data_IF_303925290773
#
_entry.id   IF_303925290773
#
_cell.length_a   1.000
_cell.length_b   1.000
_cell.length_c   1.000
_cell.angle_alpha   90.00
_cell.angle_beta   90.00
_cell.angle_gamma   90.00
#
_symmetry.space_group_name_H-M   'P 1'
#
loop_
_entity.id
_entity.type
_entity.pdbx_description
1 polymer ?
#
# COMPACT_ATOMS: atom_id res chain seq x y z
N UNK A 1 -9.26 -3.79 -4.09
CA UNK A 1 -8.67 -5.03 -4.84
C UNK A 1 -6.73 -4.81 -4.87
N UNK A 2 -6.41 -5.31 -4.11
CA UNK A 2 -4.66 -5.71 -4.11
C UNK A 2 -4.13 -5.78 -5.81
N UNK A 3 -3.82 -4.78 -6.78
CA UNK A 3 -3.11 -5.58 -7.94
C UNK A 3 -1.58 -4.95 -7.59
N UNK A 4 -0.76 -6.50 -7.79
CA UNK A 4 0.62 -6.41 -7.48
C UNK A 4 0.80 -7.18 -8.64
N UNK A 5 1.59 -5.67 -9.33
CA UNK A 5 2.25 -6.17 -10.49
C UNK A 5 3.71 -6.29 -10.19
N UNK A 6 4.84 -6.79 -10.84
CA UNK A 6 5.94 -7.23 -10.21
C UNK A 6 7.08 -5.68 -10.20
N UNK A 7 6.62 -4.28 -10.42
CA UNK A 7 7.24 -3.41 -10.43
C UNK A 7 6.61 -2.33 -9.72
N UNK A 8 5.08 -2.48 -9.16
CA UNK A 8 4.29 -1.69 -8.31
C UNK A 8 3.23 -2.09 -7.55
N UNK A 9 2.77 -1.56 -6.73
CA UNK A 9 1.62 -2.25 -5.43
C UNK A 9 0.58 -1.64 -5.53
N UNK A 10 -0.58 -1.36 -5.87
CA UNK A 10 -1.72 -0.78 -6.36
C UNK A 10 -2.69 -1.13 -4.87
N UNK A 11 -3.31 -0.36 -4.20
CA UNK A 11 -3.84 0.29 -3.46
C UNK A 11 -5.06 0.52 -3.32
N UNK A 12 -6.60 0.29 -3.04
CA UNK A 12 -7.49 0.95 -3.07
C UNK A 12 -7.64 1.70 -1.84
N UNK A 13 -7.32 2.87 -1.56
CA UNK A 13 -7.59 3.63 -0.09
C UNK A 13 -8.63 4.34 -0.39
N UNK A 14 -9.68 4.49 0.17
CA UNK A 14 -10.72 5.07 0.12
C UNK A 14 -11.00 6.43 0.62
N UNK A 15 -9.34 6.39 1.81
CA UNK A 15 -9.56 8.04 3.08
C UNK A 15 -8.01 8.08 2.92
N UNK A 16 -7.84 9.38 3.31
CA UNK A 16 -6.80 9.85 3.64
C UNK A 16 -5.94 9.07 4.63
N UNK A 17 -6.81 8.87 5.83
CA UNK A 17 -6.08 7.92 6.87
C UNK A 17 -4.99 6.96 6.39
N UNK A 18 -6.39 6.13 5.58
CA UNK A 18 -5.39 4.74 4.96
C UNK A 18 -4.58 5.25 4.36
N UNK A 19 -4.47 6.03 3.64
CA UNK A 19 -3.16 6.48 2.95
C UNK A 19 -1.47 6.29 3.92
N UNK A 20 -1.89 7.43 4.69
CA UNK A 20 -0.86 7.93 5.77
C UNK A 20 -0.46 5.96 6.59
N UNK A 21 -1.45 5.61 7.12
CA UNK A 21 -1.61 4.30 7.84
C UNK A 21 -0.87 3.16 6.40
N UNK A 22 -1.02 3.43 5.37
CA UNK A 22 -0.39 1.97 4.45
C UNK A 22 1.25 3.17 4.75
N UNK A 23 1.41 4.11 4.28
CA UNK A 23 2.93 4.81 4.00
C UNK A 23 3.37 4.07 5.32
N UNK A 24 3.10 3.94 6.80
CA UNK A 24 3.54 3.90 8.24
C UNK A 24 3.45 2.25 8.21
N UNK A 25 2.73 1.61 7.69
CA UNK A 25 3.50 -0.04 7.49
C UNK A 25 4.69 -0.20 6.79
N UNK A 26 4.27 0.65 5.36
CA UNK A 26 5.73 0.06 5.02
C UNK A 26 6.85 0.84 5.57
N UNK A 27 7.14 2.02 6.41
CA UNK A 27 8.38 1.99 6.80
C UNK A 27 8.50 1.37 8.15
N UNK A 28 7.35 0.82 8.73
CA UNK A 28 7.47 -0.40 9.89
C UNK A 28 8.24 -1.60 9.04
N UNK A 29 7.84 -1.94 7.83
CA UNK A 29 8.36 -3.17 7.15
C UNK A 29 9.61 -2.72 6.69
N UNK A 30 10.75 -1.56 6.93
CA UNK A 30 11.91 -1.03 6.39
C UNK A 30 12.11 -1.45 4.65
N UNK A 31 10.86 -0.70 4.05
CA UNK A 31 10.41 -0.89 2.54
C UNK A 31 10.50 0.83 2.38
N UNK A 32 11.44 1.10 1.07
CA UNK A 32 11.30 2.59 0.52
C UNK A 32 10.18 2.60 -0.24
N UNK A 33 9.70 3.70 0.04
CA UNK A 33 8.30 4.26 -0.59
C UNK A 33 9.00 4.80 -1.59
N UNK A 34 8.97 4.52 -3.24
CA UNK A 34 9.55 5.62 -4.04
C UNK A 34 8.53 6.64 -5.13
N UNK A 35 7.38 6.48 -4.54
CA UNK A 35 6.57 7.09 -5.17
C UNK A 35 5.32 6.70 -4.32
N UNK A 36 4.45 7.74 -3.82
CA UNK A 36 3.40 7.67 -3.34
C UNK A 36 1.86 8.69 -3.68
N UNK A 37 1.25 8.13 -4.63
CA UNK A 37 -0.16 9.19 -4.94
C UNK A 37 -1.30 9.06 -4.80
N UNK A 38 -2.09 9.96 -3.95
CA UNK A 38 -3.34 9.42 -3.79
C UNK A 38 -4.27 10.27 -5.26
N UNK A 39 -5.17 9.51 -5.95
CA UNK A 39 -5.88 9.64 -6.97
C UNK A 39 -7.28 10.07 -6.53
N UNK A 40 -7.59 11.08 -7.11
CA UNK A 40 -9.33 11.07 -6.36
C UNK A 40 -9.80 10.29 -8.39
N UNK A 41 -10.30 9.75 -8.32
CA UNK A 41 -11.47 8.62 -9.08
C UNK A 41 -13.02 9.28 -9.32
N UNK A 42 -13.35 10.81 -10.05
CA UNK A 42 -14.94 10.88 -9.72
C UNK A 42 -15.33 10.89 -8.33
N UNK A 43 -15.46 9.53 -8.00
CA UNK A 43 -16.41 9.13 -6.11
C UNK A 43 -15.29 8.23 -5.23
N UNK A 44 -14.24 7.83 -5.56
CA UNK A 44 -13.46 7.06 -4.93
C UNK A 44 -12.24 7.18 -4.75
N UNK A 45 -11.60 7.32 -3.77
CA UNK A 45 -10.33 7.91 -3.77
C UNK A 45 -9.30 6.73 -3.75
N UNK A 46 -8.34 6.44 -4.46
CA UNK A 46 -6.94 5.56 -4.90
C UNK A 46 -5.57 5.61 -4.40
N UNK A 47 -5.10 4.91 -3.32
CA UNK A 47 -3.62 5.11 -3.35
C UNK A 47 -2.81 4.30 -4.04
N UNK A 48 -1.66 5.52 -5.01
CA UNK A 48 -0.78 4.23 -5.52
C UNK A 48 0.91 4.38 -5.25
N UNK A 49 1.40 3.15 -4.82
CA UNK A 49 2.50 2.86 -4.18
C UNK A 49 3.32 2.56 -4.87
N UNK A 50 4.62 2.98 -5.17
CA UNK A 50 6.10 2.36 -5.48
C UNK A 50 6.85 2.34 -4.45
N UNK A 51 7.22 0.87 -4.26
CA UNK A 51 7.91 0.69 -3.14
C UNK A 51 8.92 -0.29 -3.48
N UNK A 52 10.48 -0.13 -3.09
CA UNK A 52 11.35 -0.78 -3.51
C UNK A 52 11.70 -1.87 -2.20
N UNK A 53 11.68 -2.57 -2.83
CA UNK A 53 12.11 -4.09 -1.73
C UNK A 53 13.03 -4.77 -1.99
N UNK A 54 14.03 -5.24 -0.71
CA UNK A 54 14.69 -6.12 -0.56
C UNK A 54 15.32 -7.00 -0.95
N UNK A 55 16.44 -7.68 -1.90
CA UNK A 55 16.59 -8.76 -2.26
C UNK A 55 16.02 -10.46 -1.38
N UNK A 56 15.17 -11.27 -1.37
CA UNK A 56 14.90 -11.75 -0.51
C UNK A 56 13.51 -11.72 0.26
N UNK A 57 13.00 -10.44 -0.05
CA UNK A 57 11.44 -10.25 0.75
C UNK A 57 10.58 -11.03 0.28
N UNK A 58 9.58 -11.97 1.27
CA UNK A 58 8.68 -12.69 0.35
C UNK A 58 7.39 -11.08 -0.04
N UNK A 59 6.67 -11.44 -1.17
CA UNK A 59 5.34 -10.71 -1.16
C UNK A 59 4.23 -10.67 -0.03
N UNK A 60 4.26 -12.20 0.80
CA UNK A 60 3.45 -12.42 1.66
C UNK A 60 3.47 -11.00 3.07
N UNK A 61 5.01 -10.99 2.93
CA UNK A 61 5.24 -9.82 4.38
C UNK A 61 5.04 -8.92 4.07
N UNK A 62 4.76 -7.96 2.84
CA UNK A 62 4.07 -7.10 2.19
C UNK A 62 2.61 -7.29 2.94
N UNK A 63 2.28 -8.52 2.06
CA UNK A 63 0.30 -8.78 2.10
C UNK A 63 -0.11 -8.57 3.54
N UNK A 64 0.43 -9.20 4.48
CA UNK A 64 0.14 -9.54 5.81
C UNK A 64 -0.41 -8.35 6.44
N UNK A 65 0.60 -7.27 6.89
CA UNK A 65 0.30 -5.69 7.31
C UNK A 65 -0.61 -5.32 6.86
N UNK A 66 -0.96 -5.28 5.25
CA UNK A 66 -1.54 -4.67 5.05
C UNK A 66 -2.94 -5.25 4.97
N UNK A 67 -3.50 -6.12 4.73
CA UNK A 67 -4.65 -7.41 5.07
C UNK A 67 -4.96 -6.73 6.22
N UNK A 68 -4.10 -6.69 7.32
CA UNK A 68 -4.59 -6.59 8.82
C UNK A 68 -4.85 -4.34 8.73
N UNK A 69 -4.53 -4.01 8.07
CA UNK A 69 -5.18 -2.53 7.68
C UNK A 69 -6.15 -1.90 7.33
N UNK A 70 -6.82 -3.14 6.03
CA UNK A 70 -7.72 -3.42 5.22
C UNK A 70 -8.98 -4.02 6.71
N UNK A 71 -8.44 -4.97 6.84
CA UNK A 71 -9.97 -5.53 7.89
C UNK A 71 -10.09 -4.90 8.68
N UNK A 72 -9.08 -3.74 9.61
CA UNK A 72 -9.84 -2.31 10.17
C UNK A 72 -10.85 -1.47 9.86
N UNK A 73 -11.23 -1.60 8.79
CA UNK A 73 -12.30 -0.94 7.95
C UNK A 73 -13.50 -1.56 7.06
N UNK A 74 -13.93 -3.05 7.78
CA UNK A 74 -15.06 -3.48 7.19
C UNK A 74 -15.89 -3.73 8.60
#
# INVERSE_FOLDING_TARGET
MLILTPHATQMQCRDYGLFLDTTQAFKRLKLTILEGTLQSMSTEQWAHFIVQVPIGFNRIDILWPLMQLLQFKF
#
